data_IF_861761504995
#
_entry.id   IF_861761504995
#
_cell.length_a   1.000
_cell.length_b   1.000
_cell.length_c   1.000
_cell.angle_alpha   90.00
_cell.angle_beta   90.00
_cell.angle_gamma   90.00
#
_symmetry.space_group_name_H-M   'P 1'
#
loop_
_entity.id
_entity.type
_entity.pdbx_description
1 polymer ?
#
# COMPACT_ATOMS: atom_id res chain seq x y z
N UNK A 1 -9.75 -3.11 -12.99
CA UNK A 1 -9.09 -1.14 -12.33
C UNK A 1 -8.66 -0.77 -11.43
N UNK A 2 -6.98 -0.68 -11.18
CA UNK A 2 -5.97 -0.40 -10.14
C UNK A 2 -5.48 0.83 -9.76
N UNK A 3 -5.75 1.82 -9.01
CA UNK A 3 -5.22 2.83 -8.55
C UNK A 3 -5.23 2.91 -7.16
N UNK A 4 -4.00 2.40 -6.98
CA UNK A 4 -3.86 2.84 -4.93
C UNK A 4 -2.51 3.83 -5.52
N UNK A 5 -3.12 4.94 -4.61
CA UNK A 5 -2.07 5.70 -4.58
C UNK A 5 -1.67 6.89 -5.86
N UNK A 6 -0.32 7.48 -5.82
CA UNK A 6 0.24 8.29 -7.05
C UNK A 6 0.11 7.87 -8.39
N UNK A 7 0.05 7.12 -8.35
CA UNK A 7 -0.56 5.92 -9.87
C UNK A 7 0.94 5.74 -11.03
N UNK A 8 2.24 5.63 -10.06
CA UNK A 8 3.69 6.10 -10.24
C UNK A 8 4.40 4.85 -10.20
N UNK A 9 3.58 3.49 -9.63
CA UNK A 9 4.50 2.21 -9.33
C UNK A 9 5.00 1.50 -10.56
N UNK A 10 4.35 1.50 -11.83
CA UNK A 10 4.81 0.64 -12.98
C UNK A 10 5.97 1.87 -13.43
N UNK A 11 5.72 2.65 -13.37
CA UNK A 11 6.70 3.47 -14.15
C UNK A 11 8.20 3.84 -13.20
N UNK A 12 7.90 3.86 -11.80
CA UNK A 12 8.84 3.43 -10.76
C UNK A 12 9.44 2.25 -10.84
N UNK A 13 9.15 1.20 -11.25
CA UNK A 13 9.63 -0.56 -11.34
C UNK A 13 10.31 -0.38 -12.67
N UNK A 14 9.88 0.57 -13.63
CA UNK A 14 10.23 0.54 -14.92
C UNK A 14 11.66 1.42 -15.16
N UNK A 15 11.41 2.31 -13.99
CA UNK A 15 12.72 3.20 -13.82
C UNK A 15 14.13 2.42 -13.00
N UNK A 16 14.10 1.43 -12.09
CA UNK A 16 14.64 0.50 -11.37
C UNK A 16 14.91 -0.50 -12.20
N UNK A 17 14.45 -1.10 -12.99
CA UNK A 17 14.91 -2.14 -13.91
C UNK A 17 16.04 -1.71 -15.32
N UNK A 18 15.50 -0.27 -15.55
CA UNK A 18 16.50 0.10 -16.74
C UNK A 18 17.54 0.50 -15.64
N UNK A 19 17.68 1.43 -14.56
CA UNK A 19 19.01 1.36 -14.01
C UNK A 19 19.75 0.47 -13.91
N UNK A 20 19.79 -0.97 -14.09
CA UNK A 20 20.82 -2.66 -13.77
C UNK A 20 21.51 -2.21 -12.44
N UNK A 21 20.98 -1.49 -11.29
CA UNK A 21 21.58 -1.81 -10.32
C UNK A 21 20.66 -2.86 -9.77
N UNK A 22 21.54 -4.45 -9.07
CA UNK A 22 20.89 -5.23 -8.40
C UNK A 22 19.79 -4.67 -7.22
N UNK A 23 18.57 -5.79 -6.96
CA UNK A 23 17.33 -5.25 -6.24
C UNK A 23 17.73 -5.12 -4.97
N UNK A 24 18.81 -5.48 -4.32
CA UNK A 24 19.59 -5.00 -3.11
C UNK A 24 19.89 -3.68 -2.46
N UNK A 25 20.66 -3.58 -3.98
CA UNK A 25 21.08 -2.17 -3.81
C UNK A 25 20.26 -0.96 -4.54
N UNK A 26 18.55 -1.24 -4.14
CA UNK A 26 17.40 -0.08 -4.08
C UNK A 26 16.59 -0.25 -3.12
N UNK A 27 16.73 1.00 -2.29
CA UNK A 27 15.21 1.03 -1.19
C UNK A 27 14.08 1.23 -1.52
N UNK A 28 13.23 0.58 -1.45
CA UNK A 28 12.02 0.68 -2.52
C UNK A 28 10.60 1.06 -0.63
N UNK A 29 10.39 2.14 -0.67
CA UNK A 29 8.71 2.18 -0.07
C UNK A 29 7.79 2.20 -0.51
N UNK A 30 6.29 1.56 -0.25
CA UNK A 30 5.23 1.81 -0.46
C UNK A 30 4.18 1.84 0.61
N UNK A 31 3.20 1.99 0.03
CA UNK A 31 2.25 2.56 1.14
C UNK A 31 0.63 1.64 1.19
N UNK A 32 0.05 1.55 2.19
CA UNK A 32 -0.89 0.86 2.40
C UNK A 32 -2.21 2.27 1.94
N UNK A 33 -2.87 2.35 1.29
CA UNK A 33 -3.84 3.55 1.11
C UNK A 33 -5.14 2.91 1.95
N UNK A 34 -6.07 4.30 1.79
CA UNK A 34 -7.20 4.72 3.24
C UNK A 34 -8.26 3.35 2.97
N UNK A 35 -8.54 3.69 1.36
CA UNK A 35 -9.51 2.11 0.93
C UNK A 35 -8.87 1.17 1.80
N UNK A 36 -8.08 0.64 1.55
CA UNK A 36 -7.36 -0.98 2.10
C UNK A 36 -7.08 -1.14 3.46
N UNK A 37 -7.22 -0.26 4.01
CA UNK A 37 -7.49 -0.52 5.69
C UNK A 37 -8.11 -1.62 6.61
N UNK A 38 -9.11 -2.05 5.75
CA UNK A 38 -9.96 -3.76 6.43
C UNK A 38 -8.38 -4.72 6.04
N UNK A 39 -8.67 -5.75 7.44
CA UNK A 39 -7.39 -6.28 7.99
C UNK A 39 -7.48 -7.17 6.37
N UNK A 40 -8.76 -7.72 5.81
CA UNK A 40 -8.60 -8.41 4.65
C UNK A 40 -7.72 -8.37 3.62
N UNK A 41 -7.70 -6.96 3.51
CA UNK A 41 -7.40 -5.83 1.97
C UNK A 41 -5.82 -5.59 2.10
N UNK A 42 -5.08 -5.35 3.26
CA UNK A 42 -3.73 -5.04 3.10
C UNK A 42 -2.50 -5.82 2.59
N UNK A 43 -2.59 -7.46 2.92
CA UNK A 43 -2.28 -8.28 2.01
C UNK A 43 -2.51 -8.19 0.20
N UNK A 44 -3.26 -8.28 0.29
CA UNK A 44 -3.82 -8.28 -1.45
C UNK A 44 -3.50 -6.42 -1.99
N UNK A 45 -3.42 -5.47 -0.88
CA UNK A 45 -2.74 -4.24 -1.57
C UNK A 45 -1.29 -4.31 -1.84
N UNK A 46 -0.86 -4.92 -0.85
CA UNK A 46 0.64 -5.15 -0.96
C UNK A 46 1.00 -5.93 -2.10
N UNK A 47 0.42 -6.85 -2.49
CA UNK A 47 0.47 -7.63 -3.81
C UNK A 47 0.10 -7.11 -5.16
N UNK A 48 -0.75 -6.08 -5.09
CA UNK A 48 -0.71 -5.03 -6.43
C UNK A 48 0.12 -4.30 -5.96
N UNK A 49 1.03 -3.86 -5.10
CA UNK A 49 2.27 -2.28 -5.37
C UNK A 49 2.98 -3.93 -5.90
N UNK A 50 3.72 -5.10 -5.42
CA UNK A 50 4.46 -5.53 -5.92
C UNK A 50 4.45 -6.00 -7.34
N UNK A 51 3.13 -6.30 -7.52
CA UNK A 51 3.40 -6.64 -8.97
C UNK A 51 2.96 -4.93 -9.65
N UNK A 52 2.91 -4.44 -10.01
CA UNK A 52 3.03 -3.18 -10.54
C UNK A 52 4.75 -2.37 -10.85
N UNK A 53 5.23 -2.42 -9.47
CA UNK A 53 6.33 -2.20 -9.28
C UNK A 53 7.32 -3.32 -9.77
N UNK A 54 6.98 -4.46 -10.15
CA UNK A 54 7.62 -5.85 -10.72
C UNK A 54 9.07 -6.11 -9.74
N UNK A 55 8.49 -6.34 -8.60
CA UNK A 55 9.62 -6.46 -7.37
C UNK A 55 8.84 -7.28 -6.46
N UNK A 56 9.74 -8.50 -5.93
CA UNK A 56 9.36 -10.09 -5.04
C UNK A 56 8.86 -8.74 -3.79
N UNK A 57 9.53 -8.08 -3.34
CA UNK A 57 9.70 -7.52 -1.90
C UNK A 57 9.64 -5.93 -2.05
N UNK A 58 9.01 -5.23 -1.01
CA UNK A 58 9.69 -3.86 -0.71
C UNK A 58 10.35 -3.44 0.55
N UNK A 59 11.37 -2.56 0.48
CA UNK A 59 12.33 -2.73 2.03
C UNK A 59 11.19 -1.99 2.99
N UNK A 60 10.23 -0.88 2.77
CA UNK A 60 9.25 -0.13 3.69
C UNK A 60 8.18 -0.44 3.12
N UNK A 61 7.24 -0.93 3.97
CA UNK A 61 5.68 -0.61 3.84
C UNK A 61 4.91 0.21 5.03
N UNK A 62 4.45 1.43 4.43
CA UNK A 62 3.70 2.02 5.59
C UNK A 62 2.65 2.22 5.20
N UNK A 63 1.48 2.17 6.17
CA UNK A 63 0.24 3.02 6.32
C UNK A 63 -0.01 4.64 6.23
N UNK A 64 -0.27 4.79 4.89
CA UNK A 64 -0.16 6.07 4.70
C UNK A 64 -0.29 7.48 5.62
N UNK A 65 -1.89 7.18 6.00
CA UNK A 65 -2.56 7.64 6.92
C UNK A 65 -3.42 7.50 7.95
N UNK A 66 -3.20 7.04 9.21
CA UNK A 66 -4.53 6.16 10.09
C UNK A 66 -5.89 7.05 10.07
N UNK A 67 -6.65 7.18 8.62
CA UNK A 67 -8.09 7.73 8.28
C UNK A 67 -8.49 6.19 7.33
N UNK A 68 -9.23 5.71 7.93
CA UNK A 68 -10.43 4.51 6.92
C UNK A 68 -11.15 4.64 5.91
N UNK A 69 -10.79 5.06 5.14
CA UNK A 69 -11.55 5.59 4.01
C UNK A 69 -12.71 4.02 3.25
N UNK A 70 -14.01 4.21 3.03
CA UNK A 70 -14.87 3.29 2.33
C UNK A 70 -14.07 2.59 1.66
N UNK A 71 -14.31 0.78 1.53
CA UNK A 71 -13.58 -0.65 1.11
C UNK A 71 -13.92 -0.11 -0.67
N UNK A 72 -13.17 -0.44 -1.57
CA UNK A 72 -13.76 0.12 -2.86
C UNK A 72 -12.32 0.08 -4.16
N UNK A 73 -12.52 0.31 -5.31
CA UNK A 73 -11.78 0.77 -6.09
C UNK A 73 -11.46 2.54 -5.96
N UNK A 74 -12.33 3.13 -5.70
CA UNK A 74 -12.20 4.71 -5.73
C UNK A 74 -11.21 5.24 -4.26
N UNK A 75 -10.38 5.91 -4.45
CA UNK A 75 -9.25 6.45 -3.82
C UNK A 75 -9.65 7.27 -2.68
N UNK A 76 -10.93 8.27 -3.50
CA UNK A 76 -11.34 9.05 -2.61
C UNK A 76 -12.74 9.07 -2.77
N UNK A 77 -13.36 8.15 -1.91
CA UNK A 77 -15.08 8.03 -1.93
C UNK A 77 -15.62 9.13 -1.53
N UNK A 78 -16.48 10.30 -2.21
CA UNK A 78 -16.89 11.42 -1.71
C UNK A 78 -18.40 10.67 -1.64
N UNK A 79 -19.20 11.11 -0.52
CA UNK A 79 -20.68 11.17 -0.45
C UNK A 79 -21.23 12.46 -1.36
N UNK A 80 -22.70 12.53 -1.11
CA UNK A 80 -23.21 13.42 -2.17
C UNK A 80 -23.46 14.43 -1.12
N UNK A 81 -22.90 14.79 0.05
CA UNK A 81 -22.72 15.76 0.51
C UNK A 81 -21.23 16.26 0.60
N UNK A 82 -20.54 15.85 -0.18
CA UNK A 82 -18.95 16.55 -0.86
C UNK A 82 -18.10 15.46 0.41
N UNK A 83 -18.41 14.61 1.23
CA UNK A 83 -17.49 14.41 2.01
C UNK A 83 -16.69 13.18 1.86
N UNK A 84 -15.71 12.44 2.35
CA UNK A 84 -15.48 11.35 2.46
C UNK A 84 -16.16 10.50 3.00
N UNK A 85 -16.73 9.33 2.58
CA UNK A 85 -16.95 8.25 3.14
C UNK A 85 -16.15 7.33 4.09
N UNK A 86 -16.03 7.28 4.86
CA UNK A 86 -15.18 6.56 5.83
C UNK A 86 -15.79 5.28 6.39
N UNK A 87 -14.93 4.33 6.75
CA UNK A 87 -14.54 3.02 6.86
C UNK A 87 -14.74 2.66 8.46
N UNK A 88 -15.21 1.92 9.59
CA UNK A 88 -15.57 1.87 11.08
C UNK A 88 -14.28 0.86 11.45
N UNK A 89 -12.99 0.26 10.45
CA UNK A 89 -11.92 0.10 10.59
C UNK A 89 -11.01 0.85 11.10
N UNK A 90 -10.40 0.72 12.67
CA UNK A 90 -9.62 1.07 13.47
C UNK A 90 -7.99 0.58 13.23
N UNK A 91 -7.03 1.44 13.13
CA UNK A 91 -5.61 1.58 12.59
C UNK A 91 -5.13 0.74 13.02
N UNK A 92 -5.16 -0.12 14.58
CA UNK A 92 -4.54 -0.98 15.09
C UNK A 92 -5.11 -2.21 14.58
N UNK A 93 -6.33 -2.48 13.85
CA UNK A 93 -6.65 -3.52 13.24
C UNK A 93 -6.09 -3.87 11.93
N UNK A 94 -5.45 -2.88 11.42
CA UNK A 94 -5.03 -2.59 10.44
C UNK A 94 -3.61 -3.04 10.45
N UNK A 95 -2.84 -2.46 11.58
CA UNK A 95 -1.16 -2.76 11.73
C UNK A 95 -1.69 -3.97 12.43
N UNK A 96 -2.43 -5.04 13.30
CA UNK A 96 -2.09 -6.45 13.34
C UNK A 96 -2.30 -7.04 11.62
N UNK A 97 -2.78 -6.49 11.06
CA UNK A 97 -2.83 -7.48 9.71
C UNK A 97 -1.39 -6.75 9.27
N UNK A 98 -1.08 -5.80 9.19
CA UNK A 98 0.72 -5.40 8.42
C UNK A 98 1.57 -6.05 8.95
N UNK A 99 1.44 -6.32 10.85
CA UNK A 99 2.50 -7.06 11.18
C UNK A 99 2.52 -8.47 10.32
N UNK A 100 1.20 -9.23 10.13
CA UNK A 100 1.20 -10.60 9.54
C UNK A 100 2.06 -10.38 8.42
N UNK A 101 2.34 -9.48 7.86
CA UNK A 101 3.47 -9.40 6.50
C UNK A 101 4.76 -9.78 6.86
N UNK A 102 5.01 -9.37 7.89
CA UNK A 102 6.63 -9.40 7.81
C UNK A 102 6.96 -10.69 8.13
N UNK A 103 6.74 -12.06 8.08
CA UNK A 103 6.90 -13.50 8.22
C UNK A 103 6.65 -13.73 7.01
N UNK A 104 6.24 -13.40 5.76
CA UNK A 104 6.05 -13.50 4.43
C UNK A 104 7.35 -13.31 3.24
N UNK A 105 7.88 -12.03 3.89
CA UNK A 105 8.89 -11.46 3.28
C UNK A 105 9.02 -11.13 1.76
N UNK A 106 7.44 -10.06 1.66
CA UNK A 106 6.93 -9.47 0.75
C UNK A 106 7.41 -7.79 0.88
N UNK A 107 7.65 -7.68 2.32
CA UNK A 107 8.20 -6.32 2.89
C UNK A 107 9.04 -6.94 3.85
N UNK A 108 10.38 -5.64 4.36
CA UNK A 108 11.35 -6.26 5.38
C UNK A 108 10.93 -5.18 6.71
N UNK A 109 9.75 -4.33 6.66
CA UNK A 109 9.63 -3.17 7.76
C UNK A 109 8.86 -2.60 7.38
N UNK A 110 7.68 -2.32 8.63
CA UNK A 110 6.62 -2.14 8.32
C UNK A 110 6.48 -0.48 9.03
N UNK A 111 5.54 0.42 9.08
CA UNK A 111 5.89 1.68 9.88
C UNK A 111 3.89 2.55 9.22
N UNK A 112 4.48 3.56 9.83
CA UNK A 112 3.27 5.00 9.60
C UNK A 112 3.95 6.08 8.89
N UNK A 113 2.52 6.59 8.59
CA UNK A 113 3.10 8.09 8.29
C UNK A 113 1.83 8.89 8.36
N UNK A 114 1.95 10.39 8.23
CA UNK A 114 1.23 11.12 8.86
C UNK A 114 0.61 11.60 10.26
#
# INVERSE_FOLDING_TARGET
MHWLGYGTEKQAGQGIRRSRIKREGVFITAKLWCNAHHPGDVELALAESLRDLGVDYVDLYLMHCPCSMKRGSELLPFGFDGKIITDPTYFVDTWKAMRKLLPTGNTKAIGVSN
#
